data_IF_434225220905
#
_entry.id   IF_434225220905
#
_cell.length_a   1.000
_cell.length_b   1.000
_cell.length_c   1.000
_cell.angle_alpha   90.00
_cell.angle_beta   90.00
_cell.angle_gamma   90.00
#
_symmetry.space_group_name_H-M   'P 1'
#
loop_
_entity.id
_entity.type
_entity.pdbx_description
1 polymer ?
#
# COMPACT_ATOMS: atom_id res chain seq x y z
N UNK A 1 -14.26 -12.24 -4.74
CA UNK A 1 -13.50 -10.49 -4.14
C UNK A 1 -11.95 -10.36 -4.56
N UNK A 2 -11.64 -9.95 -5.10
CA UNK A 2 -10.25 -9.83 -4.99
C UNK A 2 -9.62 -9.84 -3.88
N UNK A 3 -8.92 -10.15 -3.25
CA UNK A 3 -7.97 -9.93 -1.87
C UNK A 3 -7.51 -8.75 -2.08
N UNK A 4 -7.88 -7.65 -1.23
CA UNK A 4 -7.35 -6.45 -1.65
C UNK A 4 -5.96 -5.94 -1.24
N UNK A 5 -5.61 -6.80 0.13
CA UNK A 5 -4.78 -7.36 0.93
C UNK A 5 -3.44 -8.70 0.33
N UNK A 6 -2.35 -8.28 -0.47
CA UNK A 6 -1.38 -8.67 -1.56
C UNK A 6 -0.45 -9.20 -0.13
N UNK A 7 -0.44 -8.82 0.78
CA UNK A 7 0.60 -9.29 1.83
C UNK A 7 -0.65 -9.76 3.25
N UNK A 8 -0.22 -11.49 3.37
CA UNK A 8 -0.16 -12.48 4.69
C UNK A 8 -0.08 -11.33 5.65
N UNK A 9 -0.94 -11.92 7.09
CA UNK A 9 -0.35 -11.01 8.08
C UNK A 9 1.49 -11.57 8.68
N UNK A 10 2.15 -12.19 7.84
CA UNK A 10 3.40 -13.28 8.83
C UNK A 10 4.18 -12.75 7.43
N UNK A 11 4.12 -12.41 6.08
CA UNK A 11 4.78 -11.28 5.03
C UNK A 11 4.80 -10.22 5.01
N UNK A 12 3.83 -9.36 6.37
CA UNK A 12 3.81 -7.98 6.27
C UNK A 12 4.28 -7.67 8.10
N UNK A 13 4.47 -8.67 8.47
CA UNK A 13 4.89 -8.55 10.13
C UNK A 13 6.30 -8.79 9.96
N UNK A 14 6.94 -9.20 8.97
CA UNK A 14 8.68 -9.63 8.50
C UNK A 14 9.24 -7.97 7.81
N UNK A 15 8.12 -7.26 6.96
CA UNK A 15 8.18 -5.96 6.00
C UNK A 15 8.20 -4.88 7.50
N UNK A 16 7.42 -4.54 7.80
CA UNK A 16 6.56 -3.57 8.89
C UNK A 16 7.80 -2.92 9.95
N UNK A 17 8.64 -3.79 10.38
CA UNK A 17 9.90 -3.37 11.19
C UNK A 17 10.72 -2.37 10.26
N UNK A 18 10.57 -2.80 9.22
CA UNK A 18 11.96 -2.06 7.69
C UNK A 18 11.05 -0.65 7.85
N UNK A 19 10.27 -0.66 7.95
CA UNK A 19 9.12 1.04 7.05
C UNK A 19 9.58 1.86 7.88
N UNK A 20 9.82 3.09 7.82
CA UNK A 20 10.11 3.89 8.37
C UNK A 20 9.21 4.71 9.31
N UNK A 21 10.14 4.85 10.85
CA UNK A 21 9.01 5.06 11.62
C UNK A 21 8.95 7.00 11.79
N UNK A 22 10.24 7.57 11.27
CA UNK A 22 10.64 8.65 11.59
C UNK A 22 10.75 9.38 10.51
N UNK A 23 9.71 9.69 10.22
CA UNK A 23 9.83 11.06 8.64
C UNK A 23 9.17 12.12 8.80
N UNK A 24 9.76 13.45 8.80
CA UNK A 24 8.97 14.45 8.66
C UNK A 24 7.62 14.84 7.54
N UNK A 25 6.52 14.91 8.14
CA UNK A 25 5.41 15.24 7.38
C UNK A 25 3.94 14.60 8.36
N UNK A 26 2.75 14.31 7.73
CA UNK A 26 1.85 13.85 8.56
C UNK A 26 2.08 12.20 8.62
N UNK A 27 1.68 11.65 9.34
CA UNK A 27 1.52 10.20 9.99
C UNK A 27 0.89 9.09 9.33
N UNK A 28 1.70 8.14 9.02
CA UNK A 28 1.30 7.32 7.80
C UNK A 28 0.28 6.47 8.40
N UNK A 29 -1.28 6.34 7.85
CA UNK A 29 -2.51 6.10 8.20
C UNK A 29 -2.39 4.25 8.31
N UNK A 30 -1.47 4.19 7.33
CA UNK A 30 -1.57 2.44 6.94
C UNK A 30 -0.83 2.14 6.29
N UNK A 31 1.03 1.60 6.37
CA UNK A 31 1.24 1.34 5.47
C UNK A 31 1.37 0.04 4.48
N UNK A 32 0.62 -0.87 5.22
CA UNK A 32 0.42 -2.08 4.60
C UNK A 32 -0.65 -2.37 3.03
N UNK A 33 -1.98 -1.09 3.40
CA UNK A 33 -2.45 -0.58 2.57
C UNK A 33 -1.99 0.16 1.18
N UNK A 34 -1.26 0.66 2.01
CA UNK A 34 -0.51 1.85 0.34
C UNK A 34 0.58 0.71 -0.14
N UNK A 35 1.22 0.16 0.70
CA UNK A 35 2.31 -1.01 -0.23
C UNK A 35 1.22 -2.11 -0.93
N UNK A 36 0.19 -3.01 -0.43
CA UNK A 36 -0.70 -3.57 -0.75
C UNK A 36 -1.38 -2.75 -2.12
N UNK A 37 -1.71 -1.45 -2.43
CA UNK A 37 -2.10 -0.66 -3.50
C UNK A 37 -0.90 -0.76 -4.65
N UNK A 38 0.07 -0.49 -4.28
CA UNK A 38 1.04 -0.36 -5.07
C UNK A 38 1.25 -1.58 -6.01
N UNK A 39 1.43 -2.99 -5.45
CA UNK A 39 1.44 -4.72 -5.41
C UNK A 39 0.10 -4.64 -6.34
N UNK A 40 -0.75 -4.26 -6.30
CA UNK A 40 -1.80 -4.45 -6.97
C UNK A 40 -1.75 -3.89 -8.46
N UNK A 41 -1.36 -2.40 -8.48
CA UNK A 41 -1.06 -2.24 -9.61
C UNK A 41 0.09 -2.28 -10.54
N UNK A 42 1.57 -3.00 -9.90
CA UNK A 42 2.61 -3.73 -10.53
C UNK A 42 1.77 -4.99 -10.86
N UNK A 43 1.39 -5.69 -10.14
CA UNK A 43 0.85 -6.99 -10.51
C UNK A 43 -0.02 -7.62 -11.67
N UNK A 44 -1.04 -6.45 -11.70
CA UNK A 44 -2.62 -6.47 -12.23
C UNK A 44 -2.11 -5.44 -14.17
N UNK A 45 -0.94 -4.51 -13.84
CA UNK A 45 -0.75 -3.91 -14.88
C UNK A 45 -1.87 -2.88 -15.19
N UNK A 46 -2.94 -2.38 -13.76
CA UNK A 46 -3.65 -1.21 -14.18
C UNK A 46 -3.49 -0.14 -13.98
N UNK A 47 -3.93 0.59 -14.76
CA UNK A 47 -3.52 2.52 -14.34
C UNK A 47 -3.55 2.62 -13.33
N UNK A 48 -3.22 3.60 -12.52
CA UNK A 48 -3.65 4.24 -11.37
C UNK A 48 -4.81 5.07 -11.42
N UNK A 49 -5.37 4.99 -12.42
CA UNK A 49 -6.89 5.91 -12.21
C UNK A 49 -7.64 4.76 -12.28
N UNK A 50 -7.59 3.39 -12.29
CA UNK A 50 -8.04 2.12 -12.39
C UNK A 50 -8.49 1.19 -10.58
N UNK A 51 -6.93 1.59 -10.00
CA UNK A 51 -6.59 1.03 -8.88
C UNK A 51 -8.04 1.52 -8.04
N UNK A 52 -8.17 0.71 -6.72
CA UNK A 52 -9.43 0.18 -5.97
C UNK A 52 -9.13 1.27 -4.18
N UNK A 53 -10.43 2.28 -4.89
CA UNK A 53 -10.43 3.06 -3.44
C UNK A 53 -10.31 2.85 -2.12
N UNK A 54 -10.25 1.60 -1.58
CA UNK A 54 -10.18 0.48 -0.75
C UNK A 54 -8.41 1.06 -0.25
N UNK A 55 -7.56 1.01 -1.34
CA UNK A 55 -6.36 1.38 -0.88
C UNK A 55 -6.09 2.51 -0.52
N UNK A 56 -7.12 3.94 -0.32
CA UNK A 56 -6.63 5.10 0.38
C UNK A 56 -7.15 6.08 -0.81
N UNK A 57 -6.36 7.06 -1.14
CA UNK A 57 -6.33 8.29 -1.62
C UNK A 57 -5.28 8.03 -2.63
N UNK A 58 -5.16 8.12 -4.11
CA UNK A 58 -4.43 8.18 -5.05
C UNK A 58 -2.69 8.75 -4.80
N UNK A 59 -2.96 9.93 -4.52
CA UNK A 59 -2.05 10.64 -4.03
C UNK A 59 -1.06 10.11 -3.31
N UNK A 60 -1.96 9.44 -2.35
CA UNK A 60 -1.28 9.23 -1.38
C UNK A 60 -0.41 7.56 -1.47
N UNK A 61 -1.12 7.26 -2.71
CA UNK A 61 -0.17 6.24 -2.71
C UNK A 61 1.02 6.12 -4.05
N UNK A 62 0.80 6.94 -4.84
CA UNK A 62 1.42 7.51 -5.91
C UNK A 62 2.52 8.29 -5.62
N UNK A 63 2.23 8.96 -4.70
CA UNK A 63 3.90 10.13 -3.91
C UNK A 63 4.67 9.13 -3.05
N UNK A 64 4.08 7.60 -3.03
CA UNK A 64 4.78 6.90 -1.97
C UNK A 64 6.19 5.95 -2.66
#
# INVERSE_FOLDING_TARGET
>A
MADLFWLSDEQWAAIEPFMPKDQPGPERKDDRQIISGILHVLTSGCRWRDYPAAYGPRTTVYNR
#
